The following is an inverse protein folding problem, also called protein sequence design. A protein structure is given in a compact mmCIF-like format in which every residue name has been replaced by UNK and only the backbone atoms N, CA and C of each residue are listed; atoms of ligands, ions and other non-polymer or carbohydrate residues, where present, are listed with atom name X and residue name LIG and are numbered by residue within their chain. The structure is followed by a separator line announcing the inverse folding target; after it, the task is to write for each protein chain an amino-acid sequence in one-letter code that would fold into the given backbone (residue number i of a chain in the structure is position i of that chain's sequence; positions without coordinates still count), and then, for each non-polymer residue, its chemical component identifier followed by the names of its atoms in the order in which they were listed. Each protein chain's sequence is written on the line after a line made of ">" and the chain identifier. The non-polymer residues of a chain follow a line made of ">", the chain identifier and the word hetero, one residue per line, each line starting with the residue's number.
data_IF_753819677982
#
_entry.id   IF_753819677982
#
_cell.length_a   1.000
_cell.length_b   1.000
_cell.length_c   1.000
_cell.angle_alpha   90.00
_cell.angle_beta   90.00
_cell.angle_gamma   90.00
#
_symmetry.space_group_name_H-M   'P 1'
#
loop_
_entity.id
_entity.type
_entity.pdbx_description
1 polymer ?
#
# COMPACT_ATOMS: atom_id res chain seq x y z
N UNK A 1 -3.81 -15.93 0.60
CA UNK A 1 -4.87 -14.92 0.43
C UNK A 1 -4.31 -13.67 0.11
N UNK A 2 -4.27 -12.92 -0.81
CA UNK A 2 -3.82 -11.82 -1.17
C UNK A 2 -3.80 -10.39 -0.87
N UNK A 3 -2.72 -9.65 -0.47
CA UNK A 3 -2.83 -8.85 0.66
C UNK A 3 -2.17 -7.58 -0.12
N UNK A 4 -2.01 -6.45 0.67
CA UNK A 4 -2.00 -4.83 0.31
C UNK A 4 -0.91 -4.15 1.00
N UNK A 5 -0.59 -3.27 0.11
CA UNK A 5 0.42 -2.26 0.83
C UNK A 5 0.14 -0.92 0.36
N UNK A 6 -1.03 -0.29 1.31
CA UNK A 6 -1.46 1.16 0.11
C UNK A 6 -0.69 2.03 1.55
N UNK A 7 -0.46 3.45 0.13
CA UNK A 7 0.07 4.11 0.86
C UNK A 7 -0.75 5.54 0.41
N UNK A 8 -1.39 6.31 1.77
CA UNK A 8 -1.69 7.54 1.28
C UNK A 8 -0.48 8.79 1.32
N UNK A 9 -0.17 9.45 0.38
CA UNK A 9 0.69 10.40 0.53
C UNK A 9 0.00 11.72 0.22
N UNK A 10 0.18 12.53 1.22
CA UNK A 10 0.11 14.25 0.94
C UNK A 10 0.94 14.83 0.56
N UNK A 11 0.33 15.66 -0.40
CA UNK A 11 1.21 17.18 -0.84
C UNK A 11 2.79 16.19 -1.85
N UNK A 12 2.61 15.45 -2.69
CA UNK A 12 3.40 14.92 -3.42
C UNK A 12 4.63 15.85 -4.12
N UNK A 13 5.61 15.69 -3.79
CA UNK A 13 6.89 16.44 -4.25
C UNK A 13 7.43 15.76 -5.54
N UNK A 14 7.89 16.27 -6.35
CA UNK A 14 8.77 15.93 -7.57
C UNK A 14 9.99 16.46 -7.66
N UNK A 15 10.88 15.48 -6.97
CA UNK A 15 12.49 15.83 -7.31
C UNK A 15 13.00 14.98 -7.33
N UNK A 16 14.34 15.10 -7.45
CA UNK A 16 15.47 13.67 -7.46
C UNK A 16 15.27 12.53 -7.18
N UNK A 17 15.39 12.92 -5.82
CA UNK A 17 15.01 12.13 -4.71
C UNK A 17 13.95 11.30 -4.79
N UNK A 18 12.66 11.75 -5.10
CA UNK A 18 11.55 11.08 -5.40
C UNK A 18 11.73 10.40 -6.68
N UNK A 19 12.15 10.71 -7.75
CA UNK A 19 12.48 10.53 -9.03
C UNK A 19 13.37 9.13 -8.83
N UNK A 20 14.19 8.95 -8.13
CA UNK A 20 15.35 7.79 -7.90
C UNK A 20 14.21 6.70 -7.24
N UNK A 21 13.71 7.30 -6.42
CA UNK A 21 12.99 6.30 -5.69
C UNK A 21 11.45 5.63 -6.33
N UNK A 22 11.26 6.13 -7.14
CA UNK A 22 10.23 5.90 -8.37
C UNK A 22 10.98 4.79 -9.36
N UNK A 23 12.11 5.20 -9.86
CA UNK A 23 12.65 4.03 -10.69
C UNK A 23 13.38 2.88 -10.13
N UNK A 24 13.62 2.85 -8.78
CA UNK A 24 14.10 1.66 -8.28
C UNK A 24 13.37 0.91 -7.65
N UNK A 25 11.96 1.22 -6.91
CA UNK A 25 10.84 0.82 -6.48
C UNK A 25 10.87 -0.74 -6.62
N UNK A 26 10.22 -0.80 -8.65
CA UNK A 26 10.14 -1.63 -8.69
C UNK A 26 10.61 -3.28 -8.98
N UNK A 27 12.24 -2.67 -9.08
CA UNK A 27 12.88 -3.93 -8.74
C UNK A 27 13.20 -4.37 -7.39
N UNK A 28 12.95 -4.10 -6.20
CA UNK A 28 12.85 -4.06 -4.63
C UNK A 28 11.19 -5.10 -4.51
N UNK A 29 9.93 -4.95 -5.60
CA UNK A 29 8.96 -5.43 -5.42
C UNK A 29 8.86 -7.04 -5.93
N UNK A 30 9.60 -6.89 -7.50
CA UNK A 30 9.94 -8.26 -7.94
C UNK A 30 10.07 -9.49 -7.30
N UNK A 31 11.21 -9.44 -6.40
CA UNK A 31 11.18 -10.91 -5.36
C UNK A 31 10.51 -11.45 -4.34
N UNK A 32 9.27 -10.42 -3.85
CA UNK A 32 8.23 -10.74 -3.42
C UNK A 32 7.06 -11.29 -3.98
N UNK A 33 6.72 -10.76 -5.02
CA UNK A 33 5.58 -10.82 -6.33
C UNK A 33 4.82 -9.71 -5.77
N UNK A 34 5.45 -8.56 -5.78
CA UNK A 34 4.64 -7.42 -5.61
C UNK A 34 4.44 -6.67 -6.69
N UNK A 35 3.08 -5.93 -6.90
CA UNK A 35 2.62 -5.54 -8.48
C UNK A 35 2.03 -4.30 -7.69
N UNK A 36 2.38 -2.66 -8.54
CA UNK A 36 1.14 -1.67 -8.19
C UNK A 36 -0.11 -2.32 -9.06
N UNK A 37 -1.39 -1.93 -8.25
CA UNK A 37 -2.73 -2.23 -8.74
C UNK A 37 -3.59 -0.76 -8.88
N UNK A 38 -2.83 0.14 -7.60
CA UNK A 38 -3.18 2.16 -7.77
C UNK A 38 -1.78 2.40 -7.65
N UNK A 39 -1.81 3.46 -8.52
CA UNK A 39 -0.17 4.49 -8.48
C UNK A 39 -0.66 5.76 -8.57
N UNK A 40 -1.27 6.51 -7.75
CA UNK A 40 -1.15 7.96 -7.83
C UNK A 40 -1.93 8.55 -8.79
N UNK A 41 -3.83 8.23 -8.54
CA UNK A 41 -4.83 8.42 -9.52
C UNK A 41 -5.13 9.72 -8.86
N UNK A 42 -5.74 10.88 -9.71
CA UNK A 42 -6.54 11.38 -8.63
C UNK A 42 -8.26 10.89 -8.24
N UNK A 43 -8.06 11.37 -7.00
CA UNK A 43 -9.07 10.35 -6.07
C UNK A 43 -10.37 11.68 -6.26
N UNK A 44 -11.81 11.19 -6.73
CA UNK A 44 -12.48 11.74 -5.94
C UNK A 44 -14.10 11.35 -4.62
N UNK A 45 -13.65 12.15 -3.84
CA UNK A 45 -13.72 12.16 -2.65
C UNK A 45 -15.23 12.08 -2.54
N UNK A 46 -15.77 11.30 -1.48
CA UNK A 46 -17.71 10.79 -1.37
C UNK A 46 -17.73 11.23 0.05
N UNK A 47 -16.92 10.73 0.90
CA UNK A 47 -17.26 11.39 2.29
C UNK A 47 -16.00 11.58 3.13
N UNK A 48 -15.99 12.75 3.37
CA UNK A 48 -14.83 13.08 4.83
C UNK A 48 -13.56 13.40 3.70
N UNK A 49 -12.45 13.58 4.56
CA UNK A 49 -11.25 14.53 3.31
C UNK A 49 -10.58 13.46 3.37
N UNK A 50 -9.63 13.41 2.19
CA UNK A 50 -8.73 12.59 1.56
C UNK A 50 -7.80 13.99 1.08
N UNK A 51 -6.63 14.47 2.06
CA UNK A 51 -5.55 15.35 1.24
C UNK A 51 -4.25 14.62 0.54
N UNK A 52 -4.35 14.37 -0.31
CA UNK A 52 -3.32 13.35 -0.79
C UNK A 52 -3.92 12.38 -2.14
N UNK A 53 -2.91 11.59 -2.27
CA UNK A 53 -3.36 10.23 -3.06
C UNK A 53 -2.82 9.33 -2.90
N UNK A 54 -3.50 7.98 -3.49
CA UNK A 54 -3.33 6.30 -3.26
C UNK A 54 -2.61 5.63 -3.79
N UNK A 55 -1.69 4.87 -3.51
CA UNK A 55 -0.98 4.08 -3.89
C UNK A 55 -1.53 2.64 -3.51
N UNK A 56 -1.60 1.45 -4.22
CA UNK A 56 -2.04 -0.14 -3.69
C UNK A 56 -0.58 -0.96 -4.70
N UNK A 57 -0.38 -1.73 -4.18
CA UNK A 57 0.96 -2.59 -4.06
C UNK A 57 0.11 -4.27 -3.84
N UNK A 58 -0.41 -5.01 -4.68
CA UNK A 58 -0.91 -6.31 -4.06
C UNK A 58 0.45 -7.23 -4.06
N UNK A 59 -0.29 -8.05 -3.32
CA UNK A 59 1.24 -8.97 -2.87
C UNK A 59 0.51 -10.19 -2.76
N UNK A 60 1.18 -11.69 -3.24
CA UNK A 60 0.56 -12.93 -2.42
C UNK A 60 0.07 -13.09 -1.23
N UNK A 61 0.65 -12.62 -0.51
CA UNK A 61 0.12 -12.97 1.17
C UNK A 61 0.65 -11.82 1.88
N UNK A 62 0.42 -11.60 3.06
CA UNK A 62 0.84 -10.67 3.65
C UNK A 62 2.41 -10.84 4.31
N UNK A 63 2.98 -11.81 4.55
CA UNK A 63 4.16 -12.33 4.66
C UNK A 63 5.31 -11.79 3.49
N UNK A 64 4.51 -11.79 2.02
CA UNK A 64 5.57 -11.48 1.28
C UNK A 64 5.50 -10.18 1.42
N UNK A 65 4.49 -8.83 1.92
CA UNK A 65 3.94 -8.03 1.89
C UNK A 65 5.17 -7.37 3.36
N UNK A 66 5.14 -8.03 4.24
CA UNK A 66 5.92 -7.81 5.65
C UNK A 66 7.94 -7.66 4.74
N UNK A 67 7.91 -8.55 4.34
CA UNK A 67 9.37 -9.42 3.69
C UNK A 67 9.61 -8.15 2.88
N UNK A 68 8.83 -7.40 1.92
CA UNK A 68 9.38 -6.31 1.00
C UNK A 68 9.49 -5.11 1.50
N UNK A 69 8.92 -4.62 2.84
CA UNK A 69 8.63 -3.81 3.57
C UNK A 69 9.82 -3.68 4.25
N UNK A 70 10.65 -4.59 4.90
CA UNK A 70 11.55 -4.57 6.00
C UNK A 70 12.94 -5.66 4.97
N UNK A 71 12.98 -5.43 3.62
CA UNK A 71 13.95 -5.86 2.63
C UNK A 71 15.14 -4.41 2.45
N UNK A 72 16.56 -5.23 2.54
CA UNK A 72 17.52 -4.10 2.89
C UNK A 72 17.42 -3.38 1.41
N UNK A 73 16.98 -3.55 0.52
CA UNK A 73 16.39 -3.27 -0.98
C UNK A 73 15.81 -1.95 -1.02
N UNK A 74 14.29 -2.23 -0.10
CA UNK A 74 13.65 -1.28 0.06
C UNK A 74 13.62 0.01 1.14
N UNK A 75 14.16 -0.88 2.25
CA UNK A 75 15.02 -0.15 3.22
C UNK A 75 15.85 1.82 2.61
N UNK A 76 16.70 0.74 1.72
CA UNK A 76 17.68 1.57 1.56
C UNK A 76 16.93 2.82 0.60
N UNK A 77 15.92 2.39 -0.35
CA UNK A 77 15.20 3.95 -0.72
C UNK A 77 14.17 4.44 -0.31
N UNK A 78 13.72 4.14 0.84
CA UNK A 78 12.84 4.81 1.31
C UNK A 78 12.90 6.35 1.74
N UNK A 79 13.58 6.44 2.18
CA UNK A 79 14.48 7.58 2.83
C UNK A 79 14.33 8.90 1.52
N UNK A 80 14.29 8.37 0.53
CA UNK A 80 13.80 9.14 -0.56
C UNK A 80 12.97 9.69 -0.56
N UNK A 81 11.96 9.13 -0.69
CA UNK A 81 10.41 9.42 -0.58
C UNK A 81 10.02 10.06 1.04
N UNK A 82 10.50 9.22 2.02
CA UNK A 82 9.43 9.84 3.21
C UNK A 82 10.73 10.93 3.92
N UNK A 83 11.49 11.74 3.63
CA UNK A 83 12.21 12.92 3.51
C UNK A 83 11.29 14.00 2.90
N UNK A 84 10.78 13.68 2.20
CA UNK A 84 9.99 14.91 1.36
C UNK A 84 8.47 14.53 0.83
N UNK A 85 7.80 13.58 1.11
CA UNK A 85 6.58 13.63 1.14
C UNK A 85 5.68 12.65 2.42
N UNK A 86 4.94 13.82 3.46
CA UNK A 86 4.37 13.22 4.29
C UNK A 86 3.35 12.62 3.88
N UNK A 87 3.26 11.42 4.93
CA UNK A 87 2.06 10.48 4.34
C UNK A 87 2.09 9.30 5.47
N UNK A 88 1.03 7.98 4.72
CA UNK A 88 1.12 6.89 5.81
C UNK A 88 1.13 5.83 4.75
N UNK A 89 1.34 4.76 5.78
CA UNK A 89 1.47 3.14 4.89
C UNK A 89 1.05 2.32 5.85
N UNK A 90 0.21 0.97 5.69
CA UNK A 90 -0.20 0.05 5.99
C UNK A 90 0.13 -0.74 5.00
N UNK A 91 -0.24 -1.89 5.87
CA UNK A 91 -0.15 -3.24 5.36
C UNK A 91 -1.32 -4.42 5.75
N UNK A 92 -2.72 -4.76 5.33
CA UNK A 92 -3.32 -5.58 5.07
C UNK A 92 -3.65 -6.64 4.42
N UNK A 93 -4.12 -7.75 4.83
CA UNK A 93 -5.13 -8.41 4.67
C UNK A 93 -6.36 -8.21 3.63
N UNK A 94 -6.56 -8.96 2.11
CA UNK A 94 -7.85 -8.48 1.39
C UNK A 94 -8.73 -9.23 1.85
N UNK A 95 -9.92 -9.83 1.28
CA UNK A 95 -10.68 -11.07 1.89
C UNK A 95 -10.50 -12.00 1.16
N UNK A 96 -11.41 -12.97 2.08
CA UNK A 96 -11.06 -14.66 1.46
C UNK A 96 -12.26 -14.75 0.58
N UNK A 97 -12.11 -15.28 -0.66
CA UNK A 97 -13.22 -15.73 -2.10
C UNK A 97 -14.38 -16.37 -0.98
N UNK A 98 -15.52 -15.73 -1.74
CA UNK A 98 -16.76 -15.92 -1.34
C UNK A 98 -16.94 -14.84 -0.02
N UNK A 99 -16.48 -13.90 0.43
CA UNK A 99 -16.62 -13.23 1.29
C UNK A 99 -17.88 -12.61 1.33
N UNK A 100 -18.76 -12.27 2.30
CA UNK A 100 -20.06 -11.80 2.23
C UNK A 100 -19.82 -10.74 3.94
N UNK A 101 -19.90 -9.68 3.46
CA UNK A 101 -20.88 -8.64 4.64
C UNK A 101 -21.30 -9.02 5.82
N UNK A 102 -22.48 -9.48 5.09
CA UNK A 102 -23.84 -10.00 5.49
C UNK A 102 -23.49 -11.29 6.94
N UNK A 103 -22.68 -12.00 6.04
CA UNK A 103 -22.00 -13.48 7.23
C UNK A 103 -21.05 -12.72 8.32
N UNK A 104 -20.29 -11.34 7.59
CA UNK A 104 -19.26 -10.83 8.63
C UNK A 104 -20.18 -10.34 9.65
N UNK A 105 -21.50 -9.79 9.82
CA UNK A 105 -22.46 -9.06 10.83
C UNK A 105 -22.73 -10.63 11.34
N UNK A 106 -23.62 -11.42 10.67
CA UNK A 106 -23.71 -12.50 11.66
C UNK A 106 -22.73 -12.83 12.52
N UNK A 107 -21.38 -13.33 12.01
CA UNK A 107 -20.16 -13.73 13.22
C UNK A 107 -20.43 -12.64 14.27
N UNK A 108 -19.88 -11.46 14.13
CA UNK A 108 -20.22 -10.22 14.76
C UNK A 108 -21.07 -10.62 15.61
N UNK A 109 -22.35 -10.49 15.17
CA UNK A 109 -23.81 -10.95 16.25
C UNK A 109 -23.45 -11.96 17.39
N UNK A 110 -22.99 -13.10 16.44
CA UNK A 110 -22.76 -13.98 17.21
C UNK A 110 -21.84 -14.12 18.59
N UNK A 111 -20.56 -13.64 18.29
CA UNK A 111 -19.85 -13.44 19.08
C UNK A 111 -19.95 -12.00 20.78
N UNK A 112 -21.02 -11.59 20.44
CA UNK A 112 -22.04 -10.61 21.42
C UNK A 112 -21.83 -11.28 22.72
#
# INVERSE_FOLDING_TARGET
>A
MTAYALAHLHTPTVNEDVLTYLERIGATLTPFGGAFIVHGPQVEVREGEWPGTVVIIAFPDLDAARAWYDSPAYQEILHLRTDHIPGAAILFDGVREGHDAAKMAAAIRAGR
#
